data_IF_350457052210
#
_entry.id   IF_350457052210
#
_cell.length_a   1.000
_cell.length_b   1.000
_cell.length_c   1.000
_cell.angle_alpha   90.00
_cell.angle_beta   90.00
_cell.angle_gamma   90.00
#
_symmetry.space_group_name_H-M   'P 1'
#
loop_
_entity.id
_entity.type
_entity.pdbx_description
1 polymer ?
#
# COMPACT_ATOMS: atom_id res chain seq x y z
N UNK A 1 -23.45 -0.85 -5.46
CA UNK A 1 -22.37 -0.99 -4.51
C UNK A 1 -22.27 -2.73 -4.33
N UNK A 2 -20.94 -3.22 -4.69
CA UNK A 2 -21.00 -4.55 -4.64
C UNK A 2 -19.69 -4.30 -3.24
N UNK A 3 -20.53 -5.39 -2.17
CA UNK A 3 -18.91 -5.60 -1.50
C UNK A 3 -19.00 -7.22 -1.01
N UNK A 4 -17.57 -7.64 -1.49
CA UNK A 4 -17.14 -9.39 -1.32
C UNK A 4 -16.97 -9.96 -0.25
N UNK A 5 -17.53 -9.53 1.01
CA UNK A 5 -17.17 -10.05 2.40
C UNK A 5 -18.29 -10.28 2.70
N UNK A 6 -19.04 -10.72 1.56
CA UNK A 6 -20.64 -11.37 1.60
C UNK A 6 -20.33 -12.60 0.44
N UNK A 7 -19.33 -12.26 -0.34
CA UNK A 7 -19.44 -13.04 -1.56
C UNK A 7 -18.08 -13.40 -1.90
N UNK A 8 -17.58 -14.74 -2.27
CA UNK A 8 -16.40 -15.31 -2.47
C UNK A 8 -16.73 -15.45 -4.04
N UNK A 9 -15.72 -15.15 -4.59
CA UNK A 9 -15.43 -14.74 -6.40
C UNK A 9 -14.46 -15.48 -6.66
N UNK A 10 -14.25 -16.36 -6.35
CA UNK A 10 -13.13 -17.19 -7.25
C UNK A 10 -13.37 -17.83 -8.43
N UNK A 11 -12.80 -17.25 -9.08
CA UNK A 11 -12.96 -17.34 -10.95
C UNK A 11 -13.99 -16.60 -11.49
N UNK A 12 -14.49 -15.54 -10.93
CA UNK A 12 -15.71 -14.71 -10.86
C UNK A 12 -15.88 -13.62 -12.37
N UNK A 13 -16.33 -13.93 -13.22
CA UNK A 13 -16.39 -12.35 -13.92
C UNK A 13 -17.37 -11.49 -13.43
N UNK A 14 -17.26 -10.48 -13.05
CA UNK A 14 -17.89 -9.30 -12.47
C UNK A 14 -18.81 -8.29 -13.46
N UNK A 15 -19.96 -8.65 -14.19
CA UNK A 15 -20.08 -7.82 -15.02
C UNK A 15 -21.38 -6.85 -14.13
N UNK A 16 -20.95 -5.99 -14.40
CA UNK A 16 -21.41 -4.42 -13.48
C UNK A 16 -21.64 -3.37 -14.33
N UNK A 17 -22.68 -3.06 -15.20
CA UNK A 17 -22.76 -2.13 -15.82
C UNK A 17 -23.47 -0.94 -14.94
N UNK A 18 -22.44 0.55 -15.09
CA UNK A 18 -22.97 1.37 -13.89
C UNK A 18 -22.80 1.07 -12.45
N UNK A 19 -21.66 0.36 -12.40
CA UNK A 19 -20.61 0.17 -10.96
C UNK A 19 -20.13 1.76 -10.24
N UNK A 20 -20.33 2.17 -9.49
CA UNK A 20 -20.18 3.36 -8.93
C UNK A 20 -19.10 3.21 -7.89
N UNK A 21 -19.34 1.99 -6.71
CA UNK A 21 -18.45 1.58 -5.39
C UNK A 21 -17.98 0.33 -5.95
N UNK A 22 -16.77 -0.33 -5.36
CA UNK A 22 -16.85 -2.07 -5.16
C UNK A 22 -16.03 -1.70 -4.19
N UNK A 23 -16.44 -2.80 -3.26
CA UNK A 23 -15.31 -2.70 -1.74
C UNK A 23 -14.87 -4.38 -1.65
N UNK A 24 -13.96 -4.73 -1.96
CA UNK A 24 -13.27 -6.11 -1.30
C UNK A 24 -12.97 -6.03 0.13
N UNK A 25 -12.69 -7.00 0.52
CA UNK A 25 -12.76 -6.92 2.43
C UNK A 25 -11.91 -8.73 2.40
N UNK A 26 -10.64 -8.85 2.65
CA UNK A 26 -10.51 -10.22 2.56
C UNK A 26 -9.07 -10.47 4.00
N UNK A 27 -9.15 -11.50 4.48
CA UNK A 27 -7.84 -11.83 5.46
C UNK A 27 -6.59 -12.50 4.64
N UNK A 28 -5.63 -12.05 5.31
CA UNK A 28 -4.68 -12.56 4.83
C UNK A 28 -4.22 -13.44 6.12
N UNK A 29 -4.32 -15.10 5.46
CA UNK A 29 -3.25 -15.28 4.11
C UNK A 29 -4.29 -15.51 3.21
N UNK A 30 -5.56 -15.40 3.32
CA UNK A 30 -6.76 -16.05 2.25
C UNK A 30 -6.28 -15.93 0.47
N UNK A 31 -6.20 -17.09 -0.30
CA UNK A 31 -6.21 -16.31 -1.54
C UNK A 31 -7.05 -15.76 -1.87
N UNK A 32 -6.29 -14.51 -2.65
CA UNK A 32 -7.21 -13.73 -3.47
C UNK A 32 -7.92 -14.29 -4.23
N UNK A 33 -9.10 -14.35 -4.72
CA UNK A 33 -10.15 -14.70 -5.37
C UNK A 33 -9.74 -13.73 -6.93
N UNK A 34 -9.10 -14.74 -7.77
CA UNK A 34 -8.78 -13.86 -9.20
C UNK A 34 -10.26 -13.57 -9.56
N UNK A 35 -10.78 -12.35 -9.66
CA UNK A 35 -12.00 -12.15 -10.72
C UNK A 35 -11.74 -10.87 -11.91
N UNK A 36 -12.39 -10.90 -12.26
CA UNK A 36 -11.75 -9.62 -13.79
C UNK A 36 -13.29 -9.33 -13.40
N UNK A 37 -13.03 -7.80 -13.54
CA UNK A 37 -13.90 -6.73 -14.33
C UNK A 37 -14.09 -6.62 -15.90
N UNK A 38 -15.61 -6.64 -16.40
CA UNK A 38 -15.90 -6.24 -17.61
C UNK A 38 -17.34 -4.62 -16.89
N UNK A 39 -16.90 -3.79 -17.03
CA UNK A 39 -17.86 -2.80 -17.08
C UNK A 39 -17.42 -1.41 -18.31
N UNK A 40 -19.45 -1.31 -18.52
CA UNK A 40 -19.04 -0.37 -19.83
C UNK A 40 -19.43 0.93 -19.32
N UNK A 41 -19.26 1.23 -18.53
CA UNK A 41 -19.22 2.72 -18.16
C UNK A 41 -18.69 3.78 -18.29
N UNK A 42 -18.85 4.76 -19.41
CA UNK A 42 -18.35 6.66 -19.25
C UNK A 42 -18.28 6.73 -17.97
N UNK A 43 -18.32 6.75 -16.57
CA UNK A 43 -17.82 7.27 -16.00
C UNK A 43 -16.96 6.72 -14.71
N UNK A 44 -16.25 7.46 -14.24
CA UNK A 44 -15.47 6.82 -13.39
C UNK A 44 -15.74 6.15 -11.93
N UNK A 45 -15.55 5.06 -11.30
CA UNK A 45 -15.68 4.65 -10.02
C UNK A 45 -14.25 4.04 -9.46
N UNK A 46 -15.38 3.97 -7.67
CA UNK A 46 -13.70 3.58 -6.72
C UNK A 46 -13.96 2.05 -6.39
N UNK A 47 -12.58 2.10 -6.16
CA UNK A 47 -12.77 0.69 -5.43
C UNK A 47 -11.96 0.97 -4.22
N UNK A 48 -12.46 0.21 -3.45
CA UNK A 48 -12.21 0.11 -1.82
C UNK A 48 -11.19 -1.09 -1.23
N UNK A 49 -10.30 -1.59 -1.31
CA UNK A 49 -9.70 -2.82 -1.05
C UNK A 49 -9.46 -2.63 0.56
N UNK A 50 -10.15 -3.89 1.19
CA UNK A 50 -9.46 -3.84 3.17
C UNK A 50 -8.59 -5.19 3.16
N UNK A 51 -7.43 -5.18 3.16
CA UNK A 51 -6.96 -6.25 3.76
C UNK A 51 -6.76 -6.64 5.05
N UNK A 52 -6.67 -7.48 5.95
CA UNK A 52 -6.73 -7.48 6.99
C UNK A 52 -5.80 -8.90 7.54
N UNK A 53 -4.36 -8.71 8.35
CA UNK A 53 -3.93 -9.69 8.77
C UNK A 53 -4.55 -10.38 10.42
N UNK A 54 -5.37 -10.28 10.78
CA UNK A 54 -5.97 -10.10 12.18
C UNK A 54 -6.08 -11.92 12.60
N UNK A 55 -5.89 -12.45 11.60
CA UNK A 55 -5.92 -14.21 12.15
C UNK A 55 -3.95 -14.34 12.97
N UNK A 56 -4.40 -15.56 13.35
CA UNK A 56 -2.98 -15.93 14.06
C UNK A 56 -1.82 -16.37 13.00
N UNK A 57 -0.72 -16.49 13.47
CA UNK A 57 0.66 -17.06 12.66
C UNK A 57 0.25 -18.09 11.98
N UNK A 58 0.17 -17.92 10.62
CA UNK A 58 0.07 -19.07 9.50
C UNK A 58 2.10 -19.20 9.23
N UNK A 59 1.90 -20.09 9.81
CA UNK A 59 3.58 -20.52 9.73
C UNK A 59 3.87 -20.70 8.52
N UNK A 60 2.96 -21.29 7.22
CA UNK A 60 3.33 -20.80 5.84
C UNK A 60 2.93 -20.05 5.30
N UNK A 61 2.71 -18.28 5.97
CA UNK A 61 2.64 -17.26 5.05
C UNK A 61 4.09 -17.01 4.13
N UNK A 62 3.94 -17.33 2.87
CA UNK A 62 4.31 -16.80 1.89
C UNK A 62 4.44 -15.23 1.59
N UNK A 63 4.90 -13.87 2.29
CA UNK A 63 5.13 -12.89 1.73
C UNK A 63 5.12 -12.42 -0.08
N UNK A 64 5.91 -13.20 -0.60
CA UNK A 64 5.85 -12.99 -2.21
C UNK A 64 4.76 -13.42 -2.46
N UNK A 65 4.15 -14.76 -2.25
CA UNK A 65 3.29 -14.81 -2.82
C UNK A 65 1.59 -13.86 -2.69
N UNK A 66 1.68 -13.81 -1.16
CA UNK A 66 1.08 -12.61 -0.98
C UNK A 66 1.01 -11.30 -1.75
N UNK A 67 2.26 -10.94 -1.79
CA UNK A 67 2.28 -9.36 -2.56
C UNK A 67 1.79 -9.85 -4.30
N UNK A 68 2.31 -10.91 -4.77
CA UNK A 68 1.60 -11.23 -6.14
C UNK A 68 0.11 -11.22 -6.42
N UNK A 69 -0.36 -12.21 -5.16
CA UNK A 69 -1.79 -11.79 -5.17
C UNK A 69 -2.33 -10.62 -4.69
N UNK A 70 -2.27 -9.92 -4.08
CA UNK A 70 -2.30 -8.04 -3.91
C UNK A 70 -2.22 -7.71 -5.47
N UNK A 71 -1.19 -7.43 -6.12
CA UNK A 71 -0.82 -7.17 -7.53
C UNK A 71 -2.28 -7.83 -8.63
N UNK A 72 -2.58 -8.72 -8.45
CA UNK A 72 -3.55 -9.17 -9.33
C UNK A 72 -4.54 -8.76 -8.66
N UNK A 73 -5.16 -8.40 -7.73
CA UNK A 73 -6.31 -7.97 -6.95
C UNK A 73 -6.32 -6.62 -7.94
N UNK A 74 -5.34 -5.49 -7.73
CA UNK A 74 -5.15 -4.32 -7.66
C UNK A 74 -5.27 -3.85 -9.71
N UNK A 75 -4.79 -5.10 -10.24
CA UNK A 75 -5.08 -5.00 -11.77
C UNK A 75 -6.06 -5.34 -12.15
N UNK A 76 -6.70 -6.63 -11.61
CA UNK A 76 -8.52 -6.17 -12.10
C UNK A 76 -9.13 -5.12 -11.42
N UNK A 77 -8.62 -4.21 -10.93
CA UNK A 77 -9.20 -3.23 -10.48
C UNK A 77 -8.20 -1.95 -11.55
N UNK A 78 -7.43 -1.61 -12.12
CA UNK A 78 -6.89 -0.86 -12.63
C UNK A 78 -7.80 0.30 -13.15
N UNK A 79 -9.24 -0.07 -13.92
CA UNK A 79 -10.08 0.27 -14.31
C UNK A 79 -10.99 1.61 -13.14
N UNK A 80 -10.46 1.83 -12.12
CA UNK A 80 -11.23 2.17 -10.92
C UNK A 80 -10.08 3.15 -10.26
N UNK A 81 -10.90 4.27 -9.60
CA UNK A 81 -10.04 5.35 -8.66
C UNK A 81 -9.70 3.79 -7.26
N UNK A 82 -8.24 3.24 -6.94
CA UNK A 82 -8.61 2.02 -6.04
C UNK A 82 -8.00 3.10 -4.56
N UNK A 83 -8.41 2.84 -3.69
CA UNK A 83 -8.07 3.10 -2.13
C UNK A 83 -7.95 1.22 -1.85
N UNK A 84 -6.56 1.57 -1.11
CA UNK A 84 -5.77 0.07 -0.19
C UNK A 84 -5.79 0.34 1.18
N UNK A 85 -6.33 -0.43 1.52
CA UNK A 85 -6.53 -0.39 2.91
C UNK A 85 -5.82 -1.34 3.78
N UNK A 86 -4.62 -1.41 4.67
CA UNK A 86 -3.72 -2.40 5.40
C UNK A 86 -3.53 -2.11 6.15
N UNK A 87 -3.91 -3.86 7.37
CA UNK A 87 -3.99 -3.75 8.87
C UNK A 87 -3.34 -5.04 8.80
N UNK A 88 -2.10 -4.99 9.05
CA UNK A 88 -0.88 -5.97 9.11
C UNK A 88 -0.51 -6.35 10.81
N UNK A 89 -1.20 -6.66 11.71
CA UNK A 89 -1.08 -7.57 12.54
C UNK A 89 -0.39 -9.09 12.97
N UNK A 90 -0.82 -9.45 11.86
CA UNK A 90 -0.18 -10.97 11.63
C UNK A 90 1.07 -11.17 10.93
N UNK A 91 1.59 -12.41 10.39
CA UNK A 91 2.53 -12.61 9.26
C UNK A 91 3.85 -12.65 10.51
N UNK A 92 5.00 -12.77 9.64
CA UNK A 92 6.12 -13.62 10.31
C UNK A 92 6.99 -12.42 10.72
N UNK A 93 8.14 -12.15 11.63
CA UNK A 93 8.84 -11.32 12.20
C UNK A 93 9.92 -10.29 11.43
N UNK A 94 10.35 -11.43 10.37
CA UNK A 94 11.05 -11.13 9.13
C UNK A 94 10.27 -11.24 7.78
N UNK A 95 10.67 -10.38 7.13
CA UNK A 95 9.82 -10.18 5.90
C UNK A 95 10.95 -10.23 4.67
N UNK A 96 11.35 -11.91 4.37
CA UNK A 96 12.32 -11.60 3.51
C UNK A 96 11.42 -11.57 1.82
N UNK A 97 11.66 -10.01 1.30
CA UNK A 97 10.89 -9.60 0.14
C UNK A 97 12.56 -10.29 -0.27
N UNK A 98 12.01 -11.13 -0.88
CA UNK A 98 13.03 -11.26 -2.58
C UNK A 98 12.81 -10.87 -3.46
N UNK A 99 14.01 -10.13 -4.03
CA UNK A 99 13.07 -8.66 -5.19
C UNK A 99 12.87 -9.81 -6.57
N UNK A 100 13.19 -10.85 -7.01
CA UNK A 100 13.08 -11.53 -8.31
C UNK A 100 11.84 -11.56 -9.05
N UNK A 101 10.67 -12.02 -8.03
CA UNK A 101 9.33 -12.24 -8.55
C UNK A 101 8.26 -11.25 -9.19
N UNK A 102 8.82 -9.90 -8.89
CA UNK A 102 7.97 -8.60 -9.61
C UNK A 102 8.93 -7.91 -10.17
N UNK A 103 10.01 -7.79 -10.91
CA UNK A 103 10.99 -7.10 -11.64
C UNK A 103 10.45 -6.73 -13.00
N UNK A 104 9.42 -7.52 -13.65
CA UNK A 104 9.52 -7.19 -14.64
C UNK A 104 7.65 -6.32 -15.36
N UNK A 105 6.96 -6.09 -14.44
CA UNK A 105 5.45 -5.10 -14.62
C UNK A 105 5.74 -4.33 -14.03
N UNK A 106 5.02 -3.14 -14.84
CA UNK A 106 4.61 -1.69 -14.10
C UNK A 106 3.93 -1.75 -13.01
N UNK A 107 4.06 -1.07 -11.55
CA UNK A 107 3.18 -1.57 -10.38
C UNK A 107 2.21 -0.58 -10.76
N UNK A 108 0.99 -1.33 -10.08
CA UNK A 108 -0.40 -0.49 -10.17
C UNK A 108 -0.32 0.40 -9.48
N UNK A 109 -1.44 1.75 -10.26
CA UNK A 109 -1.21 2.76 -9.41
C UNK A 109 -2.59 2.87 -8.46
N UNK A 110 -2.03 3.43 -7.20
CA UNK A 110 -3.07 3.84 -6.26
C UNK A 110 -3.35 5.07 -5.78
N UNK A 111 -4.86 5.27 -5.83
CA UNK A 111 -5.13 6.61 -5.57
C UNK A 111 -4.58 7.00 -3.68
N UNK A 112 -4.90 6.53 -3.15
CA UNK A 112 -5.37 6.01 -1.81
C UNK A 112 -4.87 4.58 -1.03
N UNK A 113 -3.50 5.07 -0.15
CA UNK A 113 -3.17 3.75 1.13
C UNK A 113 -3.22 4.32 2.07
N UNK A 114 -3.80 3.00 3.37
CA UNK A 114 -3.44 3.21 4.50
C UNK A 114 -2.68 2.12 4.77
N UNK A 115 -1.46 2.44 5.96
CA UNK A 115 -1.33 1.20 6.43
C UNK A 115 -1.66 1.48 8.01
N UNK A 116 -1.92 0.17 8.44
CA UNK A 116 -2.18 0.18 10.40
C UNK A 116 -1.95 -1.22 10.83
N UNK A 117 -0.76 -1.02 11.39
CA UNK A 117 -0.69 -1.95 12.45
C UNK A 117 -0.30 -1.98 14.33
N UNK A 118 -0.60 -2.70 15.28
CA UNK A 118 -0.58 -2.48 16.76
C UNK A 118 0.67 -3.84 16.96
N UNK A 119 0.92 -4.21 16.30
CA UNK A 119 2.70 -4.46 16.26
C UNK A 119 3.75 -3.90 16.07
N UNK A 120 4.42 -4.21 17.33
CA UNK A 120 6.02 -3.36 17.12
C UNK A 120 6.38 -4.11 16.38
N UNK A 121 7.30 -3.22 14.90
CA UNK A 121 7.84 -4.38 13.89
C UNK A 121 9.76 -3.89 14.35
N UNK A 122 10.37 -4.28 13.59
CA UNK A 122 11.84 -3.48 13.32
C UNK A 122 11.57 -3.05 12.38
N UNK A 123 12.71 -2.18 12.22
CA UNK A 123 12.89 -1.42 10.69
C UNK A 123 13.52 -1.55 9.69
N UNK A 124 14.05 -2.95 9.66
CA UNK A 124 14.57 -4.18 8.62
C UNK A 124 12.68 -4.33 8.07
N UNK A 125 11.97 -5.07 9.14
CA UNK A 125 10.64 -5.10 8.71
C UNK A 125 10.05 -4.24 7.91
N UNK A 126 9.88 -2.76 8.53
CA UNK A 126 9.15 -1.99 7.62
C UNK A 126 9.99 -1.76 6.45
N UNK A 127 11.09 -2.25 6.47
CA UNK A 127 11.92 -1.58 5.19
C UNK A 127 11.52 -2.32 3.78
N UNK A 128 11.67 -3.80 4.18
CA UNK A 128 11.55 -4.77 3.23
C UNK A 128 10.19 -4.79 3.09
N UNK A 129 8.92 -4.19 4.04
CA UNK A 129 7.51 -4.71 3.60
C UNK A 129 7.36 -3.41 2.41
N UNK A 130 7.72 -1.99 3.11
CA UNK A 130 7.32 -0.87 2.17
C UNK A 130 8.08 -1.27 0.98
N UNK A 131 9.27 -1.87 0.41
CA UNK A 131 10.04 -2.33 -0.88
C UNK A 131 9.11 -3.23 -1.75
N UNK A 132 8.70 -4.12 -0.88
CA UNK A 132 7.63 -5.89 -1.81
C UNK A 132 6.23 -4.37 -2.31
N UNK A 133 5.84 -4.10 -1.52
CA UNK A 133 4.70 -3.34 -1.55
C UNK A 133 4.52 -2.52 -2.74
N UNK A 134 5.57 -1.16 -2.45
CA UNK A 134 5.68 -0.58 -3.57
C UNK A 134 6.48 -0.92 -5.14
N UNK A 135 6.41 -2.19 -4.74
CA UNK A 135 6.45 -3.28 -6.09
C UNK A 135 5.31 -3.33 -6.88
N UNK A 136 4.59 -4.09 -5.87
CA UNK A 136 2.82 -4.17 -6.14
C UNK A 136 2.42 -2.60 -6.77
N UNK A 137 2.82 -1.77 -6.09
CA UNK A 137 1.61 -0.03 -6.30
C UNK A 137 2.23 1.13 -6.45
N UNK A 138 2.25 1.71 -6.92
CA UNK A 138 2.28 3.26 -6.82
C UNK A 138 1.32 3.97 -5.75
N UNK A 139 1.44 4.22 -4.61
CA UNK A 139 0.04 5.34 -4.07
C UNK A 139 0.44 6.88 -4.14
N UNK A 140 -0.78 7.21 -4.54
CA UNK A 140 -0.33 9.18 -4.66
C UNK A 140 -0.43 9.34 -3.52
N UNK A 141 -1.28 8.56 -2.49
CA UNK A 141 -1.47 9.68 -1.44
C UNK A 141 -1.15 8.32 -0.07
N UNK A 142 -0.57 8.65 0.75
CA UNK A 142 -0.18 7.57 1.61
C UNK A 142 -0.69 8.19 3.54
N UNK A 143 -1.82 7.79 4.15
CA UNK A 143 -2.44 8.16 5.29
C UNK A 143 -1.98 6.68 5.86
N UNK A 144 -1.09 7.37 7.28
CA UNK A 144 -0.75 6.68 8.72
C UNK A 144 -0.19 7.55 9.45
N UNK A 145 -0.48 6.97 10.48
CA UNK A 145 -0.14 7.90 12.04
C UNK A 145 -0.02 7.44 13.00
N UNK A 146 0.67 7.65 14.12
CA UNK A 146 0.18 7.47 15.25
C UNK A 146 -0.05 8.38 16.52
N UNK A 147 -1.34 8.15 16.71
CA UNK A 147 -1.66 9.12 17.50
C UNK A 147 -0.73 8.85 19.01
N UNK A 148 -0.46 10.60 19.14
CA UNK A 148 0.76 10.42 20.62
C UNK A 148 -0.01 11.31 21.71
N UNK A 149 -1.28 11.90 21.35
CA UNK A 149 -2.02 12.67 22.38
C UNK A 149 -3.68 12.24 22.00
N UNK A 150 -4.49 11.69 22.73
CA UNK A 150 -6.02 11.97 22.30
C UNK A 150 -6.72 13.40 22.73
N UNK A 151 -6.38 14.25 23.66
CA UNK A 151 -6.83 14.95 24.11
C UNK A 151 -6.33 16.32 23.08
N UNK A 152 -5.19 16.40 22.32
CA UNK A 152 -4.69 17.10 21.36
C UNK A 152 -4.79 16.85 20.18
N UNK A 153 -5.26 16.11 19.56
CA UNK A 153 -5.65 15.55 18.44
C UNK A 153 -4.03 15.46 17.94
N UNK A 154 -2.94 14.89 18.38
CA UNK A 154 -1.66 15.10 17.88
C UNK A 154 -0.78 13.91 17.27
N UNK A 155 -0.56 13.94 16.17
CA UNK A 155 0.10 12.52 15.51
C UNK A 155 1.35 12.41 15.51
N UNK A 156 1.92 11.63 15.10
CA UNK A 156 3.78 11.65 14.50
C UNK A 156 2.96 10.65 13.12
N UNK A 157 4.37 10.59 12.27
CA UNK A 157 4.21 9.56 11.31
C UNK A 157 4.56 7.94 11.97
N UNK A 158 3.71 7.54 11.41
CA UNK A 158 4.51 6.21 11.06
C UNK A 158 5.55 5.73 10.79
N UNK A 159 6.07 4.58 11.45
CA UNK A 159 7.46 3.89 10.79
C UNK A 159 7.03 3.56 9.48
N UNK A 160 6.50 3.35 8.69
CA UNK A 160 5.86 2.99 7.59
C UNK A 160 6.23 4.37 6.98
N UNK A 161 5.32 5.57 7.10
CA UNK A 161 5.95 6.43 6.35
C UNK A 161 7.07 7.31 6.42
N UNK A 162 7.25 6.94 7.44
CA UNK A 162 8.92 7.29 7.94
C UNK A 162 9.67 6.88 6.74
N UNK A 163 9.50 5.40 6.74
CA UNK A 163 10.83 4.58 5.94
C UNK A 163 10.27 5.36 4.36
N UNK A 164 8.87 5.47 4.16
CA UNK A 164 8.85 6.56 2.72
C UNK A 164 9.72 7.78 2.84
N UNK A 165 9.54 7.90 3.57
CA UNK A 165 10.78 9.59 3.83
C UNK A 165 11.99 9.70 4.28
N UNK A 166 12.79 8.09 4.75
CA UNK A 166 14.23 7.74 5.22
C UNK A 166 14.94 7.25 4.23
N UNK A 167 14.18 6.67 3.04
CA UNK A 167 14.61 6.37 1.85
C UNK A 167 15.95 7.16 1.68
N UNK A 168 16.68 6.77 1.93
CA UNK A 168 18.60 7.27 1.57
C UNK A 168 18.42 6.99 0.07
N UNK A 169 19.04 7.74 -0.85
CA UNK A 169 19.75 7.34 -2.09
C UNK A 169 21.25 6.54 -2.08
N UNK A 170 21.37 5.99 -1.02
CA UNK A 170 22.65 5.31 -1.32
C UNK A 170 22.75 3.80 -1.05
N UNK A 171 21.12 3.27 -1.59
CA UNK A 171 20.98 1.91 -2.19
C UNK A 171 21.19 1.78 -3.73
N UNK A 172 22.29 2.33 -4.22
CA UNK A 172 22.52 2.22 -5.63
C UNK A 172 22.77 0.98 -6.75
N UNK A 173 22.63 -0.13 -5.95
CA UNK A 173 22.80 -1.66 -6.73
C UNK A 173 21.51 -2.57 -6.47
N UNK A 174 20.60 -1.97 -6.42
CA UNK A 174 19.52 -2.78 -6.19
C UNK A 174 18.90 -2.13 -7.71
N UNK A 175 18.35 -3.21 -8.36
CA UNK A 175 17.23 -2.99 -9.38
C UNK A 175 15.82 -3.03 -9.18
N UNK A 176 15.46 -1.57 -9.73
CA UNK A 176 13.65 -1.36 -9.15
C UNK A 176 13.55 -1.14 -7.96
N UNK A 177 14.92 -0.49 -7.05
CA UNK A 177 14.41 0.44 -5.92
C UNK A 177 13.46 1.37 -6.22
N UNK A 178 12.18 1.38 -5.74
CA UNK A 178 11.15 1.99 -5.76
C UNK A 178 11.80 3.55 -5.78
N UNK A 179 12.52 4.30 -4.61
CA UNK A 179 13.01 5.36 -4.67
C UNK A 179 13.56 5.72 -5.56
N UNK A 180 13.90 5.29 -6.69
CA UNK A 180 14.59 5.78 -8.09
C UNK A 180 13.25 6.45 -8.78
N UNK A 181 12.18 5.98 -8.47
CA UNK A 181 10.76 6.01 -9.23
C UNK A 181 10.26 7.14 -8.31
N UNK A 182 10.88 7.70 -7.25
CA UNK A 182 10.03 8.37 -6.38
C UNK A 182 10.26 10.05 -6.39
N UNK A 183 10.08 10.58 -7.36
CA UNK A 183 10.36 12.41 -7.60
C UNK A 183 9.88 13.30 -6.61
N UNK A 184 8.81 13.14 -6.19
CA UNK A 184 8.41 14.75 -4.36
C UNK A 184 7.89 13.63 -3.93
N UNK A 185 8.12 14.14 -2.62
CA UNK A 185 7.04 14.09 -1.61
C UNK A 185 6.65 14.66 0.04
N UNK A 186 5.26 15.39 -0.49
CA UNK A 186 4.84 16.17 0.58
C UNK A 186 3.91 15.59 1.71
N UNK A 187 4.37 16.62 3.11
CA UNK A 187 3.42 16.42 4.41
C UNK A 187 2.53 17.36 4.07
N UNK A 188 1.29 16.78 4.69
CA UNK A 188 -0.01 17.77 4.96
C UNK A 188 0.54 19.29 3.87
N UNK A 189 0.32 19.04 2.40
CA UNK A 189 1.01 19.67 1.17
C UNK A 189 2.38 20.70 1.23
N UNK A 190 3.03 20.70 2.53
CA UNK A 190 4.61 20.90 2.67
C UNK A 190 5.55 19.89 1.67
N UNK A 191 6.08 20.61 0.37
CA UNK A 191 7.38 19.72 -0.24
C UNK A 191 8.12 19.47 1.32
N UNK A 192 8.91 17.93 0.96
CA UNK A 192 9.42 18.12 2.23
C UNK A 192 10.88 17.47 1.59
N UNK A 193 12.00 18.54 1.85
CA UNK A 193 13.41 18.43 1.48
C UNK A 193 13.68 17.41 2.12
N UNK A 194 14.92 16.67 1.78
CA UNK A 194 15.39 15.13 2.85
C UNK A 194 16.18 16.01 3.58
N UNK A 195 15.52 16.72 4.64
CA UNK A 195 16.18 17.60 5.94
C UNK A 195 16.29 16.38 7.24
N UNK A 196 16.99 16.99 8.18
CA UNK A 196 17.43 16.08 9.13
C UNK A 196 16.65 15.36 9.92
N UNK A 197 16.68 13.76 9.91
CA UNK A 197 16.04 12.82 10.02
C UNK A 197 15.52 12.59 11.68
N UNK A 198 16.75 13.47 12.61
CA UNK A 198 15.97 13.44 14.10
C UNK A 198 14.57 14.37 14.42
N UNK A 199 15.06 15.71 13.12
CA UNK A 199 13.35 16.84 13.11
C UNK A 199 12.21 15.46 12.58
N UNK A 200 12.43 15.08 11.56
CA UNK A 200 11.12 14.53 11.09
C UNK A 200 10.38 13.21 12.01
N UNK A 201 11.06 12.59 12.40
CA UNK A 201 11.20 11.59 13.12
C UNK A 201 10.30 12.10 14.42
N UNK A 202 10.38 12.94 15.33
CA UNK A 202 10.11 13.71 16.39
C UNK A 202 8.72 15.22 16.03
N UNK A 203 8.92 15.47 14.72
CA UNK A 203 7.68 16.25 14.65
C UNK A 203 6.45 16.01 14.98
N UNK A 204 5.59 17.08 15.48
CA UNK A 204 4.14 16.44 15.44
C UNK A 204 3.33 16.99 14.75
N UNK A 205 1.99 16.58 14.20
CA UNK A 205 1.17 17.35 13.40
C UNK A 205 -0.18 17.12 14.40
N UNK A 206 -0.61 18.23 13.66
CA UNK A 206 -2.24 18.63 14.42
C UNK A 206 -3.33 17.94 13.41
N UNK A 207 -3.49 16.65 13.63
CA UNK A 207 -4.43 15.98 13.02
C UNK A 207 -3.72 14.74 12.03
N UNK A 208 -4.60 14.26 11.58
CA UNK A 208 -3.80 12.74 10.83
C UNK A 208 -2.78 13.30 9.58
N UNK A 209 -2.12 13.01 9.29
CA UNK A 209 -0.40 13.06 8.25
C UNK A 209 -0.67 12.28 6.98
N UNK A 210 -1.03 13.71 5.99
CA UNK A 210 -1.39 12.92 4.30
C UNK A 210 0.41 12.59 3.65
N UNK A 211 1.15 12.21 3.24
CA UNK A 211 1.88 11.92 2.75
C UNK A 211 1.15 11.85 1.25
N UNK A 212 1.59 13.00 0.23
CA UNK A 212 1.18 13.05 -1.39
C UNK A 212 2.51 12.64 -1.92
N UNK A 213 2.56 11.91 -2.53
CA UNK A 213 3.46 10.70 -3.62
C UNK A 213 3.45 11.09 -4.98
N UNK A 214 4.75 11.70 -5.21
CA UNK A 214 4.87 12.15 -6.98
C UNK A 214 6.06 11.04 -7.34
N UNK A 215 5.54 10.23 -8.39
CA UNK A 215 6.16 8.77 -8.91
C UNK A 215 6.70 9.47 -10.68
N UNK A 216 7.91 9.60 -10.99
CA UNK A 216 9.00 9.45 -12.18
C UNK A 216 7.44 8.87 -13.41
N UNK A 217 7.17 8.87 -14.45
CA UNK A 217 6.48 8.40 -15.32
C UNK A 217 7.70 7.31 -15.52
N UNK A 218 7.06 5.91 -15.69
CA UNK A 218 8.31 5.05 -16.50
C UNK A 218 8.06 4.99 -17.80
N UNK A 219 8.91 5.56 -18.52
CA UNK A 219 9.15 5.80 -19.62
C UNK A 219 9.03 3.88 -20.40
N UNK A 220 8.05 3.96 -20.92
CA UNK A 220 8.25 1.89 -21.61
C UNK A 220 9.36 2.87 -22.65
N UNK A 221 10.23 1.91 -22.18
CA UNK A 221 11.39 1.49 -23.35
C UNK A 221 11.03 0.64 -24.59
#
# INVERSE_FOLDING_TARGET
>A
MISTSKILLKGATICAPNILNFTFIACIPQALPTFSFTTTTSKEWDSNVFLSSLCEKDPDFDVNWWFLEVRRLLEALSESRISLFLYMDGGPQDVPCSSAFLDHEPPVVVRYMSFTTFKCRTASWYLGFTNGLLRVCRPSHVLGCRLVSGSARKYRLSEFQLNMLLAKKNVRTEPYFWQHDLEQVHVDGQLVQWTDQSELRNRTYDGVIWLRLKWRAQTTA
#
